data_IF_840955273750
#
_entry.id   IF_840955273750
#
_cell.length_a   1.000
_cell.length_b   1.000
_cell.length_c   1.000
_cell.angle_alpha   90.00
_cell.angle_beta   90.00
_cell.angle_gamma   90.00
#
_symmetry.space_group_name_H-M   'P 1'
#
loop_
_entity.id
_entity.type
_entity.pdbx_description
1 polymer ?
#
# COMPACT_ATOMS: atom_id res chain seq x y z
N UNK A 1 -9.53 -16.46 -7.26
CA UNK A 1 -9.65 -15.89 -5.60
C UNK A 1 -9.40 -17.52 -5.03
N UNK A 2 -8.27 -17.43 -3.83
CA UNK A 2 -8.00 -18.79 -3.36
C UNK A 2 -8.57 -18.26 -1.39
N UNK A 3 -9.57 -18.80 -1.04
CA UNK A 3 -10.16 -19.24 0.08
C UNK A 3 -9.77 -20.28 1.20
N UNK A 4 -9.32 -19.84 2.57
CA UNK A 4 -9.06 -20.38 3.19
C UNK A 4 -9.40 -20.16 4.60
N UNK A 5 -10.01 -21.36 5.08
CA UNK A 5 -10.58 -21.29 6.56
C UNK A 5 -9.33 -21.08 7.94
N UNK A 6 -9.54 -20.31 7.92
CA UNK A 6 -8.56 -19.71 9.68
C UNK A 6 -9.37 -19.61 10.75
N UNK A 7 -8.48 -19.45 11.90
CA UNK A 7 -8.81 -19.17 13.21
C UNK A 7 -8.38 -18.44 13.29
N UNK A 8 -8.91 -17.09 14.60
CA UNK A 8 -8.81 -16.07 15.42
C UNK A 8 -7.54 -16.85 16.84
N UNK A 9 -6.78 -16.53 16.65
CA UNK A 9 -6.10 -17.76 17.80
C UNK A 9 -6.07 -16.56 19.22
N UNK A 10 -5.66 -16.32 20.12
CA UNK A 10 -5.22 -15.82 20.91
C UNK A 10 -4.33 -14.38 21.00
N UNK A 11 -5.02 -13.49 21.86
CA UNK A 11 -5.05 -11.95 21.75
C UNK A 11 -5.54 -11.56 20.33
N UNK A 12 -6.66 -11.99 19.53
CA UNK A 12 -6.91 -11.70 18.40
C UNK A 12 -6.27 -11.97 17.18
N UNK A 13 -5.24 -12.38 17.34
CA UNK A 13 -4.28 -12.60 16.37
C UNK A 13 -4.79 -13.41 14.96
N UNK A 14 -4.96 -13.34 13.34
CA UNK A 14 -4.88 -14.41 12.39
C UNK A 14 -4.09 -14.94 12.24
N UNK A 15 -3.64 -15.78 11.53
CA UNK A 15 -2.20 -16.81 10.81
C UNK A 15 -2.53 -16.81 9.40
N UNK A 16 -1.78 -16.00 9.07
CA UNK A 16 -2.26 -16.26 7.38
C UNK A 16 -1.13 -17.35 6.65
N UNK A 17 -2.13 -18.04 6.26
CA UNK A 17 -1.16 -19.48 5.21
C UNK A 17 -0.12 -19.04 4.71
N UNK A 18 1.01 -19.96 4.39
CA UNK A 18 2.31 -19.64 3.83
C UNK A 18 2.26 -19.25 2.01
N UNK A 19 1.02 -20.05 1.39
CA UNK A 19 0.44 -19.80 0.12
C UNK A 19 -0.08 -18.20 -0.22
N UNK A 20 -0.74 -17.85 0.70
CA UNK A 20 -1.39 -16.37 0.46
C UNK A 20 -0.53 -15.41 0.80
N UNK A 21 0.71 -15.63 2.01
CA UNK A 21 1.77 -14.31 2.49
C UNK A 21 2.81 -14.56 0.99
N UNK A 22 3.25 -15.56 0.17
CA UNK A 22 3.62 -15.47 -0.96
C UNK A 22 2.99 -14.78 -1.65
N UNK A 23 1.60 -14.75 -2.40
CA UNK A 23 0.62 -14.05 -3.29
C UNK A 23 0.49 -12.62 -2.79
N UNK A 24 0.71 -12.31 -1.51
CA UNK A 24 0.89 -10.77 -1.12
C UNK A 24 2.54 -10.31 -1.23
N UNK A 25 3.45 -10.97 -1.65
CA UNK A 25 4.79 -11.31 -1.15
C UNK A 25 4.92 -10.82 0.12
N UNK A 26 4.41 -11.32 1.14
CA UNK A 26 4.60 -10.59 2.72
C UNK A 26 5.73 -11.50 2.90
N UNK A 27 6.92 -11.14 4.00
CA UNK A 27 7.87 -12.60 4.75
C UNK A 27 7.72 -11.80 6.19
N UNK A 28 8.41 -12.27 6.93
CA UNK A 28 8.73 -11.95 8.31
C UNK A 28 9.35 -11.10 8.84
N UNK A 29 8.18 -10.46 9.39
CA UNK A 29 9.12 -8.99 9.71
C UNK A 29 8.76 -7.89 8.80
N UNK A 30 7.98 -8.22 7.89
CA UNK A 30 7.19 -7.04 7.01
C UNK A 30 6.13 -6.18 7.42
N UNK A 31 5.86 -5.12 7.19
CA UNK A 31 4.73 -4.34 8.01
C UNK A 31 3.52 -4.61 6.97
N UNK A 32 2.31 -4.91 7.17
CA UNK A 32 1.20 -4.97 6.34
C UNK A 32 0.13 -3.58 6.77
N UNK A 33 -0.49 -3.30 5.52
CA UNK A 33 -1.64 -1.99 5.39
C UNK A 33 -2.80 -3.09 6.06
N UNK A 34 -3.55 -3.25 6.61
CA UNK A 34 -4.57 -3.09 7.15
C UNK A 34 -5.94 -2.56 7.12
N UNK A 35 -6.61 -2.59 6.33
CA UNK A 35 -8.03 -1.90 6.52
C UNK A 35 -9.62 -2.82 6.55
N UNK A 36 -10.33 -2.21 6.59
CA UNK A 36 -11.72 -2.50 6.84
C UNK A 36 -12.42 -1.99 5.99
N UNK A 37 -12.81 -2.32 4.84
CA UNK A 37 -13.85 -1.98 3.53
C UNK A 37 -15.08 -3.07 3.48
N UNK A 38 -16.33 -2.43 3.29
CA UNK A 38 -17.80 -3.46 3.08
C UNK A 38 -17.77 -4.42 3.77
N UNK A 39 -16.97 -4.15 5.29
CA UNK A 39 -17.28 -5.72 6.24
C UNK A 39 -16.28 -6.81 6.07
N UNK A 40 -14.87 -6.29 4.60
CA UNK A 40 -14.14 -7.52 4.82
C UNK A 40 -12.69 -7.10 5.35
N UNK A 41 -12.37 -7.54 5.61
CA UNK A 41 -10.77 -7.67 6.08
C UNK A 41 -10.02 -6.99 5.14
N UNK A 42 -9.20 -6.12 4.74
CA UNK A 42 -8.17 -5.93 3.46
C UNK A 42 -6.84 -6.21 3.94
N UNK A 43 -5.66 -7.31 3.28
CA UNK A 43 -4.36 -7.04 3.81
C UNK A 43 -3.64 -6.67 2.69
N UNK A 44 -2.68 -5.51 2.65
CA UNK A 44 -1.20 -5.61 1.22
C UNK A 44 -0.46 -5.13 1.92
N UNK A 45 0.79 -5.62 1.27
CA UNK A 45 1.92 -5.37 1.73
C UNK A 45 1.90 -3.69 1.11
N UNK A 46 3.00 -3.22 1.93
CA UNK A 46 3.15 -1.56 1.73
C UNK A 46 3.69 -1.31 0.22
N UNK A 47 4.51 -1.90 -0.51
CA UNK A 47 4.56 -1.64 -2.09
C UNK A 47 3.10 -1.74 -2.58
N UNK A 48 2.81 -2.72 -2.42
CA UNK A 48 1.32 -2.38 -3.39
C UNK A 48 0.01 -1.80 -2.71
N UNK A 49 0.21 -1.08 -2.13
CA UNK A 49 -0.43 0.04 -1.17
C UNK A 49 -0.09 0.94 -1.68
N UNK A 50 1.43 1.34 -2.04
CA UNK A 50 1.84 2.67 -2.84
C UNK A 50 1.43 2.35 -3.99
N UNK A 51 1.56 1.13 -4.87
CA UNK A 51 1.29 0.95 -6.45
C UNK A 51 0.07 1.33 -6.67
N UNK A 52 -0.95 0.56 -5.83
CA UNK A 52 -2.12 1.25 -5.76
C UNK A 52 -3.07 2.94 -5.65
N UNK A 53 -2.12 3.61 -4.49
CA UNK A 53 -2.49 4.72 -4.41
C UNK A 53 -1.82 5.59 -6.07
N UNK A 54 -0.34 5.31 -6.30
CA UNK A 54 0.08 5.50 -7.71
C UNK A 54 -0.95 5.78 -8.67
N UNK A 55 -1.37 4.11 -8.87
CA UNK A 55 -2.55 3.95 -9.84
C UNK A 55 -3.89 4.48 -9.87
N UNK A 56 -4.33 5.09 -8.74
CA UNK A 56 -5.44 6.04 -8.31
C UNK A 56 -4.97 7.27 -8.85
N UNK A 57 -3.85 7.66 -8.56
CA UNK A 57 -3.24 9.00 -8.92
C UNK A 57 -2.93 9.28 -10.38
N UNK A 58 -2.58 8.33 -11.24
CA UNK A 58 -2.11 8.32 -12.36
C UNK A 58 -3.35 8.87 -13.55
N UNK A 59 -4.67 8.17 -13.11
CA UNK A 59 -6.03 8.98 -13.63
C UNK A 59 -5.78 10.20 -13.50
N UNK A 60 -5.31 11.45 -12.82
CA UNK A 60 -5.43 12.64 -12.56
C UNK A 60 -4.60 13.25 -13.42
N UNK A 61 -3.06 12.38 -13.52
CA UNK A 61 -1.65 13.46 -13.68
C UNK A 61 -1.53 12.93 -15.33
N UNK A 62 -1.33 14.30 -16.03
CA UNK A 62 -1.18 13.71 -17.31
C UNK A 62 0.09 13.00 -17.68
N UNK A 63 0.00 12.47 -18.85
CA UNK A 63 1.21 11.55 -19.20
C UNK A 63 2.38 12.42 -18.98
N UNK A 64 3.72 12.03 -19.15
CA UNK A 64 4.93 12.62 -18.82
C UNK A 64 5.04 13.48 -17.90
N UNK A 65 3.61 13.94 -16.85
CA UNK A 65 3.83 14.89 -16.06
C UNK A 65 4.67 13.65 -14.90
N UNK A 66 5.62 14.90 -14.00
CA UNK A 66 6.53 14.39 -12.64
C UNK A 66 6.12 15.53 -11.46
N UNK A 67 4.95 15.28 -10.91
CA UNK A 67 4.64 15.93 -9.52
C UNK A 67 5.57 15.93 -8.69
N UNK A 68 6.44 15.20 -8.67
CA UNK A 68 7.28 15.22 -7.52
C UNK A 68 8.72 16.73 -8.47
N UNK A 69 9.04 16.45 -9.36
CA UNK A 69 9.33 16.88 -9.91
C UNK A 69 9.58 18.49 -9.86
N UNK A 70 7.58 18.70 -10.19
CA UNK A 70 7.72 19.87 -9.85
C UNK A 70 7.55 20.45 -8.61
N UNK A 71 7.20 19.64 -8.00
CA UNK A 71 7.15 20.17 -6.28
C UNK A 71 8.55 20.53 -5.59
N UNK A 72 9.78 19.68 -6.00
CA UNK A 72 10.95 19.91 -5.85
C UNK A 72 11.47 21.21 -6.23
N UNK A 73 11.26 21.58 -7.74
CA UNK A 73 11.35 22.72 -8.07
C UNK A 73 10.84 23.96 -7.39
N UNK A 74 9.52 23.94 -6.90
CA UNK A 74 9.08 25.04 -6.26
C UNK A 74 9.13 25.24 -5.29
N UNK A 75 9.84 24.61 -4.54
CA UNK A 75 10.31 24.01 -3.20
C UNK A 75 11.79 24.81 -2.98
N UNK A 76 12.92 24.46 -4.33
CA UNK A 76 14.02 25.18 -4.54
C UNK A 76 13.72 26.83 -4.76
N UNK A 77 12.61 27.31 -5.42
CA UNK A 77 12.21 28.77 -5.57
C UNK A 77 11.83 29.13 -4.27
N UNK A 78 11.15 28.55 -3.82
CA UNK A 78 10.70 29.20 -2.23
C UNK A 78 11.98 29.23 -1.44
N UNK A 79 13.28 28.30 -1.49
CA UNK A 79 13.96 28.33 -0.26
C UNK A 79 15.14 29.64 -1.09
N UNK A 80 14.60 29.45 -2.25
CA UNK A 80 15.44 31.05 -2.55
C UNK A 80 14.95 32.60 -2.34
N UNK A 81 14.05 32.55 -1.60
CA UNK A 81 13.42 33.68 -1.61
C UNK A 81 13.20 33.88 -0.07
N UNK A 82 13.57 33.36 1.02
CA UNK A 82 13.94 33.69 2.33
C UNK A 82 15.54 33.61 2.62
#
# INVERSE_FOLDING_TARGET
MTAQRVRIIEGGKLVIPALMRRELGIATGDTVLVEVEGGELRVRSLPQAVARAQAILRRHVPEGVSLADELIVDRRREAERE
#
